data_IF_803862431532
#
_entry.id   IF_803862431532
#
_cell.length_a   1.000
_cell.length_b   1.000
_cell.length_c   1.000
_cell.angle_alpha   90.00
_cell.angle_beta   90.00
_cell.angle_gamma   90.00
#
_symmetry.space_group_name_H-M   'P 1'
#
loop_
_entity.id
_entity.type
_entity.pdbx_description
1 polymer ?
#
# COMPACT_ATOMS: atom_id res chain seq x y z
N UNK A 1 8.33 28.90 23.21
CA UNK A 1 9.57 28.54 22.68
C UNK A 1 9.42 28.10 21.33
N UNK A 2 9.41 28.68 20.58
CA UNK A 2 9.04 27.39 18.90
C UNK A 2 10.29 26.66 18.93
N UNK A 3 9.85 25.27 19.44
CA UNK A 3 10.51 24.58 19.03
C UNK A 3 10.27 24.23 17.34
N UNK A 4 11.13 24.84 16.70
CA UNK A 4 11.48 24.63 15.24
C UNK A 4 12.56 23.00 15.13
N UNK A 5 11.94 21.90 15.70
CA UNK A 5 12.46 21.03 15.42
C UNK A 5 12.94 20.74 13.67
N UNK A 6 14.13 20.47 13.58
CA UNK A 6 15.04 20.38 12.06
C UNK A 6 14.73 18.59 12.29
N UNK A 7 13.08 18.44 11.89
CA UNK A 7 13.40 16.75 11.32
C UNK A 7 14.52 16.69 10.26
N UNK A 8 15.07 15.96 10.69
CA UNK A 8 15.85 14.76 9.05
C UNK A 8 14.66 14.37 8.24
N UNK A 9 15.75 14.02 6.88
CA UNK A 9 14.76 13.98 5.72
C UNK A 9 14.19 12.34 5.84
N UNK A 10 14.50 11.43 6.52
CA UNK A 10 14.49 10.45 7.10
C UNK A 10 13.43 10.44 7.85
N UNK A 11 12.80 10.80 8.55
CA UNK A 11 11.88 11.10 9.84
C UNK A 11 11.21 11.89 8.94
N UNK A 12 10.98 12.95 7.85
CA UNK A 12 10.10 12.65 7.43
C UNK A 12 9.46 11.80 6.26
N UNK A 13 10.21 11.27 5.42
CA UNK A 13 9.52 10.24 4.80
C UNK A 13 9.02 8.80 5.79
N UNK A 14 10.01 8.43 6.73
CA UNK A 14 8.98 7.55 7.87
C UNK A 14 7.77 7.99 8.33
N UNK A 15 7.63 9.65 8.60
CA UNK A 15 5.91 9.72 8.81
C UNK A 15 5.48 9.77 8.10
N UNK A 16 5.64 9.87 6.45
CA UNK A 16 4.84 9.97 5.18
C UNK A 16 4.44 8.38 5.12
N UNK A 17 4.87 7.44 5.42
CA UNK A 17 5.17 6.03 5.33
C UNK A 17 3.88 5.74 6.65
N UNK A 18 4.11 6.26 7.72
CA UNK A 18 3.32 6.08 8.76
C UNK A 18 1.69 6.29 8.34
N UNK A 19 1.48 7.98 7.48
CA UNK A 19 0.22 8.54 7.99
C UNK A 19 -0.18 7.69 6.51
N UNK A 20 0.88 7.03 5.19
CA UNK A 20 -0.02 6.10 4.26
C UNK A 20 -0.42 4.90 4.59
N UNK A 21 0.31 4.31 5.59
CA UNK A 21 -0.10 3.04 6.15
C UNK A 21 -1.19 2.86 7.08
N UNK A 22 -1.63 4.48 7.54
CA UNK A 22 -3.24 4.49 8.13
C UNK A 22 -3.98 4.83 7.16
N UNK A 23 -3.69 5.24 6.36
CA UNK A 23 -5.00 5.94 5.08
C UNK A 23 -5.05 4.54 4.54
N UNK A 24 -4.20 3.95 3.74
CA UNK A 24 -4.41 2.43 3.22
C UNK A 24 -5.07 1.68 3.96
N UNK A 25 -4.91 1.33 5.47
CA UNK A 25 -5.65 0.34 6.27
C UNK A 25 -6.76 0.48 6.65
N UNK A 26 -7.32 2.19 6.58
CA UNK A 26 -8.76 2.45 6.59
C UNK A 26 -9.60 2.08 5.37
N UNK A 27 -8.53 1.89 3.83
CA UNK A 27 -9.24 1.78 2.34
C UNK A 27 -9.38 0.30 2.70
N UNK A 28 -8.20 -0.59 3.03
CA UNK A 28 -8.65 -2.19 2.92
C UNK A 28 -9.52 -2.70 3.42
N UNK A 29 -9.32 -1.63 4.75
CA UNK A 29 -10.83 -2.54 5.53
C UNK A 29 -12.13 -2.04 4.89
N UNK A 30 -12.28 -1.19 4.43
CA UNK A 30 -13.45 -0.78 4.12
C UNK A 30 -13.55 -1.84 2.61
N UNK A 31 -12.80 -1.72 2.26
CA UNK A 31 -12.71 -3.16 0.84
C UNK A 31 -12.66 -4.05 1.34
N UNK A 32 -12.40 -4.91 2.43
CA UNK A 32 -12.57 -6.14 2.85
C UNK A 32 -13.80 -6.41 3.41
N UNK A 33 -14.83 -5.43 4.08
CA UNK A 33 -15.95 -5.15 4.30
C UNK A 33 -17.28 -4.95 3.96
N UNK A 34 -16.96 -4.15 2.33
CA UNK A 34 -17.84 -4.34 1.30
C UNK A 34 -17.66 -5.91 0.36
N UNK A 35 -16.57 -6.51 0.47
CA UNK A 35 -16.51 -7.80 -0.74
C UNK A 35 -17.20 -8.82 0.20
N UNK A 36 -16.90 -8.81 1.65
CA UNK A 36 -17.37 -9.85 2.41
C UNK A 36 -19.37 -9.34 2.72
N UNK A 37 -19.48 -8.25 2.41
CA UNK A 37 -21.11 -7.80 2.20
C UNK A 37 -21.70 -8.43 0.71
N UNK A 38 -21.00 -8.60 0.44
CA UNK A 38 -21.11 -8.38 -1.30
C UNK A 38 -21.37 -10.40 -1.53
N UNK A 39 -20.42 -10.85 -1.36
CA UNK A 39 -19.76 -12.39 -1.48
C UNK A 39 -20.18 -13.51 -0.34
N UNK A 40 -20.80 -13.21 0.73
CA UNK A 40 -20.50 -13.43 1.89
C UNK A 40 -19.57 -14.57 2.08
N UNK A 41 -18.07 -14.37 1.77
CA UNK A 41 -17.36 -15.13 1.32
C UNK A 41 -16.01 -14.41 2.78
N UNK A 42 -16.33 -15.21 3.78
CA UNK A 42 -15.45 -15.14 5.38
C UNK A 42 -14.00 -15.90 5.31
N UNK A 43 -13.05 -15.62 4.38
CA UNK A 43 -12.02 -16.32 4.76
C UNK A 43 -10.92 -15.57 5.24
N UNK A 44 -11.07 -15.81 6.81
CA UNK A 44 -10.62 -15.26 8.15
C UNK A 44 -8.76 -15.74 8.53
N UNK A 45 -8.55 -16.96 7.66
CA UNK A 45 -7.18 -17.46 8.44
C UNK A 45 -6.34 -16.82 7.46
N UNK A 46 -6.26 -15.98 6.45
CA UNK A 46 -5.06 -15.43 6.06
C UNK A 46 -5.22 -13.79 6.16
N UNK A 47 -6.77 -13.26 5.67
CA UNK A 47 -7.31 -11.80 5.33
C UNK A 47 -7.99 -11.73 6.64
N UNK A 48 -7.71 -11.61 7.90
CA UNK A 48 -8.09 -10.96 9.33
C UNK A 48 -7.78 -9.20 9.36
N UNK A 49 -8.35 -8.68 10.15
CA UNK A 49 -8.72 -6.99 10.57
C UNK A 49 -7.14 -7.26 10.91
N UNK A 50 -6.40 -7.39 11.52
CA UNK A 50 -5.07 -7.69 12.41
C UNK A 50 -4.08 -7.97 11.33
N UNK A 51 -4.05 -8.86 10.22
CA UNK A 51 -3.27 -9.23 9.22
C UNK A 51 -3.67 -7.81 8.33
N UNK A 52 -4.73 -6.82 8.07
CA UNK A 52 -4.86 -5.87 7.29
C UNK A 52 -4.35 -4.60 7.92
N UNK A 53 -4.27 -4.71 8.98
CA UNK A 53 -3.53 -3.23 9.78
C UNK A 53 -1.83 -3.35 9.28
N UNK A 54 -1.32 -4.78 10.04
CA UNK A 54 -0.21 -4.76 10.31
C UNK A 54 0.63 -4.82 8.93
N UNK A 55 -0.11 -5.31 7.61
CA UNK A 55 0.41 -5.61 6.57
C UNK A 55 0.83 -4.38 6.18
N UNK A 56 -0.69 -3.35 5.85
CA UNK A 56 -0.56 -2.17 5.70
C UNK A 56 0.30 -1.14 6.12
N UNK A 57 0.83 -1.28 7.58
CA UNK A 57 1.66 -0.33 8.11
C UNK A 57 2.93 -1.01 7.54
N UNK A 58 3.09 -2.33 7.45
CA UNK A 58 4.55 -2.64 7.66
C UNK A 58 5.18 -2.37 5.65
N UNK A 59 4.05 -2.38 5.16
CA UNK A 59 4.28 -2.19 3.16
C UNK A 59 4.65 -0.85 3.02
N UNK A 60 4.03 0.28 4.11
CA UNK A 60 4.12 1.26 3.46
C UNK A 60 4.87 2.15 4.33
N UNK A 61 5.43 1.64 5.52
CA UNK A 61 7.00 1.89 5.87
C UNK A 61 8.04 1.35 5.18
N UNK A 62 8.25 0.20 5.11
CA UNK A 62 9.02 -0.22 3.74
C UNK A 62 9.25 0.66 1.98
N UNK A 63 7.91 0.89 2.27
CA UNK A 63 8.14 1.31 1.00
C UNK A 63 8.30 2.92 0.97
N UNK A 64 8.12 3.53 2.05
CA UNK A 64 8.76 4.97 2.61
C UNK A 64 10.19 4.92 2.19
N UNK A 65 10.96 3.67 2.84
CA UNK A 65 11.99 3.81 3.10
C UNK A 65 12.76 3.42 1.64
N UNK A 66 12.48 2.41 0.94
CA UNK A 66 12.79 2.58 -0.75
C UNK A 66 12.87 3.61 -1.66
N UNK A 67 11.58 4.35 -1.17
CA UNK A 67 11.58 6.04 -1.54
C UNK A 67 12.85 6.83 -1.15
N UNK A 68 12.79 6.69 -0.08
CA UNK A 68 14.26 7.81 0.94
C UNK A 68 15.01 7.13 0.14
N UNK A 69 15.34 5.98 0.50
CA UNK A 69 17.03 5.53 -0.91
C UNK A 69 16.85 5.69 -1.79
N UNK A 70 15.74 5.70 -2.82
CA UNK A 70 16.51 6.25 -4.00
C UNK A 70 16.39 8.04 -4.29
N UNK A 71 15.34 8.29 -3.50
CA UNK A 71 15.65 10.20 -3.86
C UNK A 71 16.68 10.50 -3.22
N UNK A 72 17.71 9.89 -1.93
CA UNK A 72 18.36 10.21 -1.47
C UNK A 72 19.93 10.40 -2.08
N UNK A 73 19.55 9.01 -3.51
CA UNK A 73 21.04 8.71 -4.41
C UNK A 73 20.56 9.39 -5.62
N UNK A 74 19.46 9.60 -6.27
CA UNK A 74 19.31 9.81 -7.36
C UNK A 74 17.94 11.34 -7.66
N UNK A 75 17.31 11.79 -6.34
CA UNK A 75 17.27 12.87 -6.26
C UNK A 75 15.78 12.63 -6.73
N UNK A 76 15.06 13.94 -8.09
CA UNK A 76 13.82 13.87 -8.76
C UNK A 76 13.90 12.63 -9.71
N UNK A 77 15.23 12.03 -10.09
CA UNK A 77 15.10 10.57 -11.13
C UNK A 77 14.69 9.87 -10.17
N UNK A 78 15.37 9.75 -8.62
CA UNK A 78 15.03 8.39 -8.06
C UNK A 78 13.55 9.05 -7.50
N UNK A 79 12.88 9.74 -7.21
CA UNK A 79 11.48 9.01 -7.65
C UNK A 79 11.00 8.35 -8.61
N UNK A 80 11.25 9.05 -9.82
CA UNK A 80 10.39 8.46 -11.21
C UNK A 80 10.49 7.51 -10.88
N UNK A 81 12.06 6.48 -11.07
CA UNK A 81 12.18 5.24 -11.04
C UNK A 81 11.75 4.55 -10.03
N UNK A 82 11.18 5.11 -8.78
CA UNK A 82 9.98 4.69 -7.73
C UNK A 82 8.99 4.28 -8.35
N UNK A 83 8.45 5.55 -8.99
CA UNK A 83 7.14 5.46 -9.39
C UNK A 83 6.85 4.11 -10.50
N UNK A 84 7.88 4.43 -11.31
CA UNK A 84 7.63 3.45 -12.36
C UNK A 84 7.71 2.27 -11.79
N UNK A 85 9.10 1.34 -11.28
CA UNK A 85 9.32 0.33 -10.40
C UNK A 85 8.32 0.10 -9.29
N UNK A 86 7.47 0.56 -8.50
CA UNK A 86 6.30 0.14 -7.85
C UNK A 86 4.79 -0.15 -8.72
N UNK A 87 4.96 1.20 -9.75
CA UNK A 87 3.63 1.00 -10.80
C UNK A 87 3.44 -0.15 -11.37
N UNK A 88 5.30 -0.66 -12.37
CA UNK A 88 4.92 -2.00 -12.91
C UNK A 88 4.60 -3.27 -11.53
N UNK A 89 5.05 -3.13 -10.43
CA UNK A 89 5.30 -4.52 -9.75
C UNK A 89 3.65 -4.46 -9.58
N UNK A 90 3.02 -2.91 -8.90
CA UNK A 90 1.70 -3.37 -8.73
C UNK A 90 0.47 -3.92 -9.90
N UNK A 91 0.81 -3.61 -11.26
CA UNK A 91 0.45 -4.30 -12.22
C UNK A 91 0.93 -5.66 -12.02
N UNK A 92 1.91 -6.09 -12.00
CA UNK A 92 2.35 -7.35 -12.10
C UNK A 92 1.78 -8.19 -11.25
N UNK A 93 1.68 -7.75 -9.60
CA UNK A 93 0.73 -8.22 -8.60
C UNK A 93 -0.90 -7.98 -8.98
N UNK A 94 -1.45 -7.67 -9.46
CA UNK A 94 -2.87 -7.05 -10.10
C UNK A 94 -2.82 -8.57 -10.81
N UNK A 95 -2.15 -8.67 -11.86
CA UNK A 95 -2.25 -9.58 -13.06
C UNK A 95 -2.20 -10.71 -12.15
N UNK A 96 -1.33 -11.08 -11.27
CA UNK A 96 -1.41 -12.54 -10.58
C UNK A 96 -1.69 -13.00 -9.87
N UNK A 97 -2.36 -11.85 -9.26
CA UNK A 97 -3.60 -12.11 -8.28
C UNK A 97 -5.00 -12.67 -9.07
N UNK A 98 -4.72 -12.36 -10.31
CA UNK A 98 -5.82 -12.39 -11.08
C UNK A 98 -6.02 -14.21 -11.64
N UNK A 99 -4.35 -14.79 -11.50
CA UNK A 99 -4.77 -15.74 -11.90
C UNK A 99 -4.23 -17.04 -11.20
N UNK A 100 -4.63 -16.16 -9.44
CA UNK A 100 -4.84 -17.39 -8.48
C UNK A 100 -5.21 -19.12 -8.66
N UNK A 101 -4.97 -20.23 -8.41
CA UNK A 101 -5.50 -21.24 -8.99
C UNK A 101 -7.03 -21.53 -8.34
N UNK A 102 -8.25 -22.27 -8.57
CA UNK A 102 -9.17 -22.54 -8.06
C UNK A 102 -8.30 -23.24 -6.65
N UNK A 103 -9.18 -22.52 -5.03
CA UNK A 103 -8.37 -23.24 -3.96
C UNK A 103 -9.87 -23.92 -2.81
N UNK A 104 -10.48 -23.57 -4.06
CA UNK A 104 -12.29 -23.83 -3.21
C UNK A 104 -12.97 -24.83 -4.09
N UNK A 105 -13.62 -25.60 -3.31
CA UNK A 105 -14.58 -26.47 -4.48
C UNK A 105 -15.79 -26.00 -5.07
N UNK A 106 -16.17 -24.83 -4.36
CA UNK A 106 -17.34 -23.99 -4.80
C UNK A 106 -16.60 -22.90 -5.47
N UNK A 107 -17.12 -22.28 -6.99
CA UNK A 107 -15.99 -21.54 -7.66
C UNK A 107 -16.59 -20.18 -7.60
N UNK A 108 -17.57 -19.49 -6.57
CA UNK A 108 -18.52 -18.74 -6.53
C UNK A 108 -17.05 -17.95 -5.34
N UNK A 109 -16.17 -19.00 -4.52
CA UNK A 109 -15.86 -18.40 -3.25
C UNK A 109 -14.22 -18.47 -4.09
N UNK A 110 -13.55 -19.25 -5.18
CA UNK A 110 -12.49 -18.71 -5.98
C UNK A 110 -12.66 -17.49 -6.52
N UNK A 111 -13.65 -17.22 -7.17
CA UNK A 111 -13.74 -15.86 -7.41
C UNK A 111 -14.10 -14.52 -6.49
N UNK A 112 -14.35 -14.84 -5.46
CA UNK A 112 -14.51 -13.66 -3.96
C UNK A 112 -12.80 -13.70 -3.64
N UNK A 113 -12.17 -14.98 -3.52
CA UNK A 113 -10.75 -14.96 -3.73
C UNK A 113 -9.80 -14.17 -4.24
N UNK A 114 -9.89 -14.39 -5.54
CA UNK A 114 -8.95 -13.67 -6.90
C UNK A 114 -9.38 -12.05 -6.32
N UNK A 115 -10.91 -11.56 -6.45
CA UNK A 115 -11.07 -10.47 -6.37
C UNK A 115 -10.33 -9.91 -4.78
N UNK A 116 -10.60 -10.42 -3.89
CA UNK A 116 -9.94 -10.05 -2.25
C UNK A 116 -8.33 -9.52 -2.80
N UNK A 117 -7.67 -10.07 -3.24
CA UNK A 117 -6.11 -10.27 -3.31
C UNK A 117 -6.15 -9.31 -4.72
N UNK A 118 -6.69 -9.41 -5.82
CA UNK A 118 -6.35 -7.86 -7.03
C UNK A 118 -7.14 -6.88 -6.44
N UNK A 119 -7.79 -6.56 -5.38
CA UNK A 119 -8.38 -5.66 -4.71
C UNK A 119 -6.85 -4.96 -3.55
N UNK A 120 -6.69 -5.98 -3.05
CA UNK A 120 -5.44 -5.74 -2.03
C UNK A 120 -4.14 -5.23 -3.09
N UNK A 121 -4.22 -6.07 -3.85
CA UNK A 121 -2.65 -5.48 -5.02
C UNK A 121 -3.23 -3.84 -5.04
N UNK A 122 -4.05 -3.77 -5.79
CA UNK A 122 -4.51 -2.74 -6.45
C UNK A 122 -4.36 -1.19 -5.47
N UNK A 123 -5.60 -1.63 -4.37
CA UNK A 123 -5.15 0.16 -3.26
C UNK A 123 -3.64 -0.07 -2.84
N UNK A 124 -3.26 -1.33 -2.28
CA UNK A 124 -1.44 -1.36 -2.13
C UNK A 124 -0.69 -0.54 -2.80
N UNK A 125 -0.62 -0.68 -3.93
CA UNK A 125 -0.08 -0.39 -4.95
C UNK A 125 -0.50 0.85 -5.65
N UNK A 126 -1.70 1.14 -5.48
CA UNK A 126 -1.89 2.40 -5.75
C UNK A 126 -1.61 3.51 -4.42
N UNK A 127 -1.29 3.28 -3.69
CA UNK A 127 -0.94 3.59 -1.98
C UNK A 127 0.63 4.12 -2.19
N UNK A 128 1.45 2.83 -2.59
CA UNK A 128 2.69 3.12 -2.80
C UNK A 128 2.85 4.00 -3.78
N UNK A 129 2.99 3.81 -5.02
CA UNK A 129 3.10 4.13 -6.34
C UNK A 129 2.42 5.76 -6.43
N UNK A 130 1.74 6.30 -5.96
CA UNK A 130 0.73 7.73 -6.11
C UNK A 130 0.66 8.43 -4.74
N UNK A 131 0.70 7.99 -3.68
CA UNK A 131 0.32 8.56 -2.39
C UNK A 131 1.59 8.81 -1.49
N UNK A 132 2.83 7.86 -1.41
CA UNK A 132 3.88 8.50 -1.01
C UNK A 132 4.69 9.30 -1.71
N UNK A 133 4.96 9.27 -2.90
CA UNK A 133 5.67 10.55 -3.74
C UNK A 133 4.89 11.86 -3.39
N UNK A 134 3.73 11.73 -3.76
CA UNK A 134 2.62 13.02 -3.99
C UNK A 134 3.12 13.68 -2.47
N UNK A 135 2.71 13.02 -1.66
CA UNK A 135 2.62 13.37 0.08
C UNK A 135 4.19 14.38 0.69
N UNK A 136 5.36 12.93 -0.15
CA UNK A 136 6.68 13.32 0.07
C UNK A 136 6.67 14.70 -0.52
N UNK A 137 6.10 15.27 -1.76
CA UNK A 137 6.85 16.20 -2.41
C UNK A 137 5.70 17.07 -1.87
N UNK A 138 5.03 17.25 -1.45
CA UNK A 138 3.97 18.33 -0.91
C UNK A 138 4.33 18.60 0.60
N UNK A 139 5.11 17.68 1.63
CA UNK A 139 5.82 18.20 2.63
C UNK A 139 6.94 19.17 2.56
N UNK A 140 7.53 19.20 1.39
CA UNK A 140 8.50 20.81 0.38
C UNK A 140 7.51 21.77 0.70
N UNK A 141 6.68 21.77 0.89
CA UNK A 141 5.94 23.14 1.00
C UNK A 141 5.30 23.30 2.01
N UNK A 142 5.28 22.39 3.75
CA UNK A 142 3.88 22.65 4.43
C UNK A 142 4.98 22.63 5.97
N UNK A 143 6.57 22.61 5.78
CA UNK A 143 7.38 23.30 6.76
C UNK A 143 8.58 23.52 6.18
#
# INVERSE_FOLDING_TARGET
MEYTYQQTTLSKHLSVGVLAGYLLTIFNLFYDFLLRSLTNFTYSEIVNVSSIIFSSMLFMIIASLIYHFLFVNFKMAGAAIYMIGFGVLTIFLFIAASHIGNKFAIPIYNDAFRMQFMGYAGITGGFATLVIPFISRAFKYIF
#
